data_IF_883739277021
#
_entry.id   IF_883739277021
#
_cell.length_a   1.000
_cell.length_b   1.000
_cell.length_c   1.000
_cell.angle_alpha   90.00
_cell.angle_beta   90.00
_cell.angle_gamma   90.00
#
_symmetry.space_group_name_H-M   'P 1'
#
loop_
_entity.id
_entity.type
_entity.pdbx_description
1 polymer ?
#
# COMPACT_ATOMS: atom_id res chain seq x y z
N UNK A 1 13.90 22.66 -25.05
CA UNK A 1 14.58 23.28 -24.08
C UNK A 1 15.87 24.12 -24.09
N UNK A 2 16.55 22.72 -25.09
CA UNK A 2 17.90 23.51 -25.85
C UNK A 2 17.91 25.19 -26.46
N UNK A 3 17.19 25.17 -27.66
CA UNK A 3 16.51 26.19 -28.14
C UNK A 3 16.25 27.14 -26.61
N UNK A 4 15.89 27.47 -25.43
CA UNK A 4 15.71 28.60 -25.07
C UNK A 4 16.98 29.04 -24.10
N UNK A 5 18.08 28.02 -23.87
CA UNK A 5 18.66 28.29 -23.20
C UNK A 5 19.64 28.80 -23.73
N UNK A 6 20.09 28.44 -25.62
CA UNK A 6 20.81 29.15 -26.31
C UNK A 6 20.74 30.64 -26.67
N UNK A 7 19.06 31.27 -26.94
CA UNK A 7 18.43 32.19 -26.94
C UNK A 7 19.12 33.26 -25.68
N UNK A 8 18.82 32.68 -24.51
CA UNK A 8 19.79 32.86 -23.12
C UNK A 8 20.57 33.66 -23.53
N UNK A 9 22.09 32.47 -23.42
CA UNK A 9 23.47 32.80 -24.22
C UNK A 9 23.50 33.94 -24.77
N UNK A 10 22.77 33.48 -25.73
CA UNK A 10 22.76 34.94 -26.79
C UNK A 10 22.58 35.82 -26.96
N UNK A 11 21.62 35.80 -25.63
CA UNK A 11 21.11 37.42 -25.63
C UNK A 11 21.93 38.08 -24.52
N UNK A 12 22.72 37.13 -23.26
CA UNK A 12 23.62 37.50 -22.17
C UNK A 12 25.05 38.07 -23.16
N UNK A 13 25.62 37.74 -24.37
CA UNK A 13 26.60 37.41 -25.30
C UNK A 13 26.52 38.58 -25.83
N UNK A 14 25.66 39.26 -26.30
CA UNK A 14 25.07 40.81 -26.61
C UNK A 14 25.38 41.57 -25.82
N UNK A 15 24.57 41.63 -24.47
CA UNK A 15 24.86 42.63 -23.68
C UNK A 15 26.35 42.33 -23.33
N UNK A 16 27.03 41.54 -22.98
CA UNK A 16 28.24 41.69 -22.81
C UNK A 16 28.87 41.90 -23.28
N UNK A 17 28.94 42.31 -24.98
CA UNK A 17 29.92 43.21 -25.70
C UNK A 17 29.26 44.14 -26.25
N UNK A 18 28.15 44.73 -25.57
CA UNK A 18 27.22 45.86 -25.77
C UNK A 18 28.43 47.17 -25.01
N UNK A 19 28.88 46.84 -24.14
CA UNK A 19 30.26 47.75 -23.26
C UNK A 19 31.37 47.79 -24.60
N UNK A 20 31.74 46.83 -25.06
CA UNK A 20 32.83 46.81 -26.06
C UNK A 20 33.49 48.08 -26.67
N UNK A 21 31.90 48.46 -27.38
CA UNK A 21 31.31 49.29 -28.63
C UNK A 21 31.02 50.91 -28.17
N UNK A 22 31.04 51.32 -26.67
CA UNK A 22 30.89 52.08 -26.12
C UNK A 22 32.51 52.49 -25.15
N UNK A 23 32.86 53.72 -25.46
CA UNK A 23 34.27 54.07 -24.92
C UNK A 23 33.46 54.79 -23.35
N UNK A 24 32.69 54.62 -23.26
CA UNK A 24 31.93 55.61 -21.85
C UNK A 24 32.01 54.50 -20.70
N UNK A 25 33.12 54.64 -19.71
CA UNK A 25 32.72 53.80 -18.58
C UNK A 25 31.55 54.59 -17.32
N UNK A 26 30.85 53.74 -17.61
CA UNK A 26 30.21 53.89 -16.87
C UNK A 26 29.76 52.65 -15.20
N UNK A 27 29.79 53.28 -13.93
CA UNK A 27 30.02 52.69 -12.84
C UNK A 27 28.83 52.68 -12.15
N UNK A 28 28.16 51.84 -11.66
CA UNK A 28 27.10 51.24 -10.67
C UNK A 28 27.16 51.97 -9.06
N UNK A 29 26.78 52.17 -8.55
CA UNK A 29 27.51 53.06 -7.18
C UNK A 29 25.99 52.27 -6.37
N UNK A 30 26.30 51.17 -5.11
CA UNK A 30 25.38 50.52 -4.35
C UNK A 30 25.31 51.85 -3.19
N UNK A 31 24.94 52.16 -2.22
CA UNK A 31 25.01 52.84 -0.98
C UNK A 31 24.38 52.00 -0.20
N UNK A 32 25.18 50.90 0.85
CA UNK A 32 24.00 50.69 1.74
C UNK A 32 24.34 51.02 2.72
N UNK A 33 23.80 51.73 3.35
CA UNK A 33 24.30 52.41 4.95
C UNK A 33 25.86 52.84 5.00
N UNK A 34 26.55 52.58 5.75
CA UNK A 34 27.91 52.80 5.96
C UNK A 34 29.34 52.24 4.75
N UNK A 35 28.33 51.33 4.31
CA UNK A 35 29.43 51.08 2.94
C UNK A 35 28.73 51.67 1.57
N UNK A 36 29.97 51.81 0.50
CA UNK A 36 29.67 52.06 -0.66
C UNK A 36 30.36 50.98 -1.60
N UNK A 37 29.61 50.38 -2.43
CA UNK A 37 30.46 48.98 -3.39
C UNK A 37 30.54 49.79 -4.97
N UNK A 38 31.52 49.69 -5.21
CA UNK A 38 31.47 50.56 -6.90
C UNK A 38 31.46 49.53 -7.75
N UNK A 39 30.74 49.60 -8.57
CA UNK A 39 30.59 48.04 -9.63
C UNK A 39 30.93 48.59 -10.65
N UNK A 40 31.67 48.01 -11.65
CA UNK A 40 31.77 48.87 -12.70
C UNK A 40 30.61 47.59 -14.16
N UNK A 41 29.86 48.17 -14.56
CA UNK A 41 29.05 47.76 -15.67
C UNK A 41 29.57 46.69 -16.21
N UNK A 42 30.52 46.00 -16.29
CA UNK A 42 30.83 45.12 -16.69
C UNK A 42 30.79 43.98 -15.64
N UNK A 43 31.13 44.32 -14.70
CA UNK A 43 31.55 43.35 -13.80
C UNK A 43 30.02 43.11 -12.68
N UNK A 44 29.20 44.07 -12.79
CA UNK A 44 27.73 43.82 -12.53
C UNK A 44 26.84 42.83 -13.78
N UNK A 45 27.06 42.90 -15.16
CA UNK A 45 26.76 41.81 -15.89
C UNK A 45 27.61 40.37 -15.62
N UNK A 46 28.78 40.15 -15.18
CA UNK A 46 29.44 39.49 -14.63
C UNK A 46 28.54 38.62 -13.85
N UNK A 47 28.50 39.28 -12.84
CA UNK A 47 28.06 38.67 -11.82
C UNK A 47 26.27 38.25 -11.91
N UNK A 48 25.58 38.53 -12.61
CA UNK A 48 24.49 38.69 -13.07
C UNK A 48 24.28 37.49 -14.18
N UNK A 49 25.29 37.22 -14.52
CA UNK A 49 25.35 35.63 -15.47
C UNK A 49 25.47 34.96 -14.92
N UNK A 50 26.65 35.07 -14.10
CA UNK A 50 27.04 33.35 -12.75
C UNK A 50 25.62 33.39 -12.32
N UNK A 51 24.95 34.50 -11.70
CA UNK A 51 23.32 34.11 -10.71
C UNK A 51 22.20 33.42 -11.76
N UNK A 52 22.54 33.88 -12.83
CA UNK A 52 21.49 33.29 -13.82
C UNK A 52 21.62 31.80 -14.08
N UNK A 53 22.98 31.77 -14.35
CA UNK A 53 23.04 29.88 -14.62
C UNK A 53 23.54 29.76 -13.48
N UNK A 54 23.87 29.53 -12.31
CA UNK A 54 23.93 28.95 -10.65
C UNK A 54 22.17 29.00 -10.53
N UNK A 55 21.07 30.03 -10.47
CA UNK A 55 19.81 29.58 -10.55
C UNK A 55 19.08 28.67 -11.74
N UNK A 56 19.71 28.48 -12.89
CA UNK A 56 19.42 27.46 -14.23
C UNK A 56 19.31 26.39 -13.56
N UNK A 57 20.30 26.21 -13.05
CA UNK A 57 21.48 24.70 -12.86
C UNK A 57 20.53 24.40 -11.75
N UNK A 58 20.25 24.87 -10.20
CA UNK A 58 19.38 24.63 -8.90
C UNK A 58 18.19 24.21 -10.01
N UNK A 59 17.28 25.44 -10.50
CA UNK A 59 15.88 25.25 -10.86
C UNK A 59 15.98 23.56 -11.59
N UNK A 60 16.74 23.12 -12.67
CA UNK A 60 16.99 21.99 -13.45
C UNK A 60 17.22 20.73 -12.06
N UNK A 61 18.19 20.84 -11.56
CA UNK A 61 18.44 19.84 -10.45
C UNK A 61 17.06 19.58 -9.35
N UNK A 62 16.52 20.37 -9.08
CA UNK A 62 15.38 20.63 -8.56
C UNK A 62 13.80 19.71 -9.24
N UNK A 63 13.82 20.12 -10.53
CA UNK A 63 12.79 19.39 -11.28
C UNK A 63 13.03 17.96 -11.96
N UNK A 64 14.03 18.01 -12.21
CA UNK A 64 15.08 16.89 -12.55
C UNK A 64 14.78 15.81 -11.31
N UNK A 65 15.29 16.16 -9.85
CA UNK A 65 15.21 15.28 -9.41
C UNK A 65 13.94 14.75 -8.89
N UNK A 66 12.75 15.65 -8.43
CA UNK A 66 11.64 15.54 -8.31
C UNK A 66 10.72 14.84 -9.40
N UNK A 67 10.62 15.16 -10.78
CA UNK A 67 10.41 14.10 -11.80
C UNK A 67 10.76 12.60 -11.61
N UNK A 68 11.96 12.59 -11.36
CA UNK A 68 12.98 11.09 -11.52
C UNK A 68 12.22 10.05 -9.56
N UNK A 69 12.06 10.98 -8.97
CA UNK A 69 11.67 10.02 -7.46
C UNK A 69 10.10 9.91 -7.65
N UNK A 70 8.92 10.42 -8.36
CA UNK A 70 7.78 10.07 -8.82
C UNK A 70 7.84 8.79 -9.66
N UNK A 71 8.45 9.10 -10.71
CA UNK A 71 8.56 8.10 -11.54
C UNK A 71 9.56 6.51 -11.28
N UNK A 72 10.53 6.73 -10.13
CA UNK A 72 11.02 5.16 -9.82
C UNK A 72 10.23 5.19 -8.27
N UNK A 73 9.54 5.47 -7.89
CA UNK A 73 8.82 5.45 -6.75
C UNK A 73 7.18 4.57 -7.13
N UNK A 74 6.69 5.28 -8.42
CA UNK A 74 5.50 4.56 -8.71
C UNK A 74 5.99 3.40 -9.60
N UNK A 75 6.90 3.28 -10.25
CA UNK A 75 7.77 1.95 -11.20
C UNK A 75 8.10 0.41 -9.58
N UNK A 76 8.36 1.00 -9.15
CA UNK A 76 8.77 -0.09 -7.65
C UNK A 76 7.42 -0.25 -7.09
N UNK A 77 6.75 0.46 -6.33
CA UNK A 77 5.05 0.48 -6.33
C UNK A 77 4.28 -0.82 -6.94
N UNK A 78 4.24 -0.66 -8.56
CA UNK A 78 3.82 -1.44 -9.17
C UNK A 78 4.42 -2.75 -9.36
N UNK A 79 5.55 -2.48 -9.60
CA UNK A 79 6.37 -3.96 -9.70
C UNK A 79 6.36 -4.83 -8.36
N UNK A 80 6.11 -4.12 -7.20
CA UNK A 80 5.30 -4.62 -6.28
C UNK A 80 4.51 -5.43 -6.19
N UNK A 81 3.45 -4.74 -6.67
CA UNK A 81 1.95 -5.19 -6.49
C UNK A 81 2.01 -6.06 -7.66
N UNK A 82 2.69 -5.86 -8.81
CA UNK A 82 2.52 -7.45 -9.41
C UNK A 82 2.78 -8.66 -9.31
N UNK A 83 4.33 -8.01 -8.39
CA UNK A 83 4.82 -9.52 -7.85
C UNK A 83 3.82 -10.23 -6.87
N UNK A 84 2.93 -9.15 -5.83
CA UNK A 84 2.25 -9.68 -5.00
C UNK A 84 1.05 -10.66 -5.65
N UNK A 85 0.05 -9.75 -6.57
CA UNK A 85 -0.36 -10.88 -7.87
C UNK A 85 -0.22 -12.00 -8.18
N UNK A 86 0.93 -12.14 -8.87
CA UNK A 86 1.79 -13.46 -9.43
C UNK A 86 1.62 -14.17 -8.00
N UNK A 87 2.79 -14.29 -6.77
CA UNK A 87 2.35 -14.72 -5.55
C UNK A 87 1.11 -14.94 -5.51
N UNK A 88 0.31 -14.33 -5.16
CA UNK A 88 -1.39 -14.90 -4.78
C UNK A 88 -1.37 -16.45 -6.24
N UNK A 89 -1.63 -16.06 -7.56
CA UNK A 89 -1.77 -17.25 -8.26
C UNK A 89 -1.16 -18.23 -8.35
N UNK A 90 0.12 -17.85 -7.78
CA UNK A 90 0.61 -19.40 -7.20
C UNK A 90 0.97 -19.74 -6.47
N UNK A 91 0.14 -19.10 -5.21
CA UNK A 91 -0.09 -19.58 -4.00
C UNK A 91 -1.45 -20.38 -4.12
N UNK A 92 -2.50 -20.14 -5.12
CA UNK A 92 -4.19 -20.60 -5.63
C UNK A 92 -3.28 -21.50 -6.35
N UNK A 93 -2.69 -21.69 -7.15
CA UNK A 93 -2.37 -23.18 -8.32
C UNK A 93 -1.21 -23.90 -7.13
N UNK A 94 -0.96 -23.91 -5.80
CA UNK A 94 -0.21 -24.76 -5.00
C UNK A 94 -0.93 -25.37 -4.48
N UNK A 95 -1.97 -24.81 -3.65
CA UNK A 95 -3.00 -24.97 -3.22
C UNK A 95 -3.82 -25.98 -3.76
N UNK A 96 -4.47 -26.14 -5.01
CA UNK A 96 -4.81 -26.72 -6.08
C UNK A 96 -4.16 -28.05 -6.36
N UNK A 97 -2.97 -28.21 -5.73
CA UNK A 97 -1.61 -29.02 -6.01
C UNK A 97 -1.77 -29.70 -5.17
N UNK A 98 -2.15 -29.76 -3.92
CA UNK A 98 -2.54 -29.76 -2.40
C UNK A 98 -0.90 -29.65 -1.62
N UNK A 99 -0.26 -28.92 -2.12
CA UNK A 99 1.14 -28.24 -1.91
C UNK A 99 0.91 -26.98 -0.53
N UNK A 100 0.57 -27.51 0.30
CA UNK A 100 -0.31 -26.38 1.69
C UNK A 100 0.72 -25.66 2.30
N UNK A 101 1.76 -26.40 2.16
CA UNK A 101 2.81 -25.66 2.89
C UNK A 101 3.93 -24.40 1.96
N UNK A 102 3.41 -24.91 0.93
CA UNK A 102 4.09 -23.81 -0.53
C UNK A 102 3.02 -22.98 -0.44
N UNK A 103 1.62 -23.04 -0.23
CA UNK A 103 0.69 -22.35 -0.85
C UNK A 103 0.46 -21.31 0.84
N UNK A 104 0.47 -21.59 1.53
CA UNK A 104 0.50 -20.56 2.64
C UNK A 104 1.59 -19.84 2.88
N UNK A 105 3.08 -20.26 2.64
CA UNK A 105 3.99 -18.74 2.51
C UNK A 105 3.99 -18.39 1.38
N UNK A 106 3.00 -18.32 0.15
CA UNK A 106 2.99 -17.80 -1.11
C UNK A 106 1.91 -16.61 -0.49
N UNK A 107 0.80 -17.05 -0.17
CA UNK A 107 -0.59 -16.65 0.57
C UNK A 107 -0.13 -14.93 1.08
N UNK A 108 0.53 -15.77 2.23
CA UNK A 108 1.08 -14.84 3.47
C UNK A 108 2.58 -13.47 2.68
N UNK A 109 3.05 -14.05 1.86
CA UNK A 109 4.04 -12.84 1.27
C UNK A 109 3.35 -12.39 0.02
N UNK A 110 2.14 -12.46 -0.12
CA UNK A 110 1.33 -11.59 -1.04
C UNK A 110 0.48 -10.87 -0.47
N UNK A 111 0.14 -10.65 0.74
CA UNK A 111 -1.14 -10.20 1.09
C UNK A 111 -0.91 -8.39 1.24
N UNK A 112 0.10 -8.01 1.15
CA UNK A 112 0.50 -6.75 1.26
C UNK A 112 0.57 -5.87 0.09
N UNK A 113 1.64 -6.96 -0.60
CA UNK A 113 2.16 -6.51 -1.96
C UNK A 113 0.72 -6.22 -3.09
N UNK A 114 -0.26 -7.32 -3.20
CA UNK A 114 -1.41 -7.18 -4.08
C UNK A 114 -2.86 -6.73 -3.38
N UNK A 115 -2.22 -5.69 -1.62
CA UNK A 115 -3.49 -5.00 -1.52
C UNK A 115 -4.71 -5.98 -1.47
N UNK A 116 -4.54 -7.05 -0.94
CA UNK A 116 -5.55 -8.52 -0.63
C UNK A 116 -5.09 -9.02 0.70
N UNK A 117 -5.25 -8.22 1.43
CA UNK A 117 -4.87 -9.04 2.66
C UNK A 117 -5.65 -9.99 3.59
N UNK A 118 -7.29 -9.38 3.52
CA UNK A 118 -8.32 -10.26 3.82
C UNK A 118 -8.40 -11.71 2.98
N UNK A 119 -8.21 -11.66 2.02
CA UNK A 119 -8.23 -12.69 0.71
C UNK A 119 -6.91 -13.51 1.24
N UNK A 120 -5.83 -13.12 1.56
CA UNK A 120 -4.95 -13.84 1.43
C UNK A 120 -4.21 -14.24 2.98
N UNK A 121 -4.89 -13.76 3.72
CA UNK A 121 -4.41 -14.30 5.53
C UNK A 121 -5.54 -15.29 5.43
N UNK A 122 -7.38 -15.50 4.87
CA UNK A 122 -7.70 -16.37 5.09
C UNK A 122 -7.41 -17.50 4.14
N UNK A 123 -6.88 -17.65 3.15
CA UNK A 123 -6.62 -18.50 2.44
C UNK A 123 -5.08 -19.19 2.89
N UNK A 124 -4.21 -18.08 4.00
CA UNK A 124 -3.51 -19.24 4.47
C UNK A 124 -3.55 -19.70 5.49
N UNK A 125 -4.49 -19.20 5.95
CA UNK A 125 -5.15 -19.82 7.60
C UNK A 125 -5.61 -21.42 7.04
N UNK A 126 -6.89 -21.50 6.02
CA UNK A 126 -7.03 -22.34 5.14
C UNK A 126 -5.73 -23.47 4.91
N UNK A 127 -4.97 -22.69 4.26
CA UNK A 127 -3.83 -23.76 4.14
C UNK A 127 -3.04 -24.38 5.05
N UNK A 128 -2.79 -23.79 6.19
CA UNK A 128 -2.77 -24.21 7.57
C UNK A 128 -3.11 -25.24 8.26
N UNK A 129 -4.75 -24.29 8.11
CA UNK A 129 -5.72 -25.55 8.62
C UNK A 129 -5.48 -26.94 7.97
N UNK A 130 -5.30 -27.19 6.71
CA UNK A 130 -5.02 -28.49 5.88
C UNK A 130 -3.52 -29.52 6.34
N UNK A 131 -3.10 -28.81 6.63
CA UNK A 131 -1.37 -28.77 7.46
C UNK A 131 -1.78 -29.35 8.75
N UNK A 132 -3.30 -29.08 9.76
CA UNK A 132 -3.10 -29.09 10.80
C UNK A 132 -2.58 -28.52 11.90
N UNK A 133 -1.50 -27.79 11.40
CA UNK A 133 -0.69 -26.20 12.10
C UNK A 133 -2.00 -25.20 12.83
N UNK A 134 -2.57 -25.74 13.61
CA UNK A 134 -3.53 -24.93 14.61
C UNK A 134 -3.08 -23.60 15.21
N UNK A 135 -2.13 -23.48 15.40
CA UNK A 135 -0.84 -22.19 15.53
C UNK A 135 -1.24 -21.05 14.59
N UNK A 136 -0.43 -21.55 13.36
CA UNK A 136 0.03 -20.80 12.27
C UNK A 136 -1.89 -20.50 11.92
N UNK A 137 -2.74 -21.53 11.87
CA UNK A 137 -3.83 -21.36 11.73
C UNK A 137 -4.85 -19.58 12.22
N UNK A 138 -4.53 -19.91 13.64
CA UNK A 138 -4.86 -19.14 14.75
C UNK A 138 -3.84 -17.75 14.50
N UNK A 139 -3.01 -17.69 14.38
CA UNK A 139 -2.36 -16.65 13.41
C UNK A 139 -2.95 -15.44 12.24
N UNK A 140 -3.01 -16.11 11.64
CA UNK A 140 -3.40 -16.16 10.00
C UNK A 140 -5.07 -14.99 10.39
N UNK A 141 -5.73 -16.00 11.34
CA UNK A 141 -7.34 -15.71 11.26
C UNK A 141 -7.35 -13.81 12.91
N UNK A 142 -5.75 -14.00 13.30
CA UNK A 142 -5.70 -12.95 14.09
C UNK A 142 -5.43 -11.30 13.60
N UNK A 143 -4.83 -11.67 11.99
CA UNK A 143 -4.24 -10.56 10.80
C UNK A 143 -5.14 -10.61 9.96
N UNK A 144 -6.33 -11.21 10.35
CA UNK A 144 -7.55 -10.96 9.52
C UNK A 144 -8.34 -10.26 10.14
N UNK A 145 -8.62 -10.68 11.76
CA UNK A 145 -9.50 -9.43 12.41
C UNK A 145 -8.64 -7.96 12.45
N UNK A 146 -7.64 -8.08 12.43
CA UNK A 146 -6.91 -7.00 12.42
C UNK A 146 -7.19 -5.92 11.42
N UNK A 147 -7.30 -6.73 10.07
CA UNK A 147 -7.52 -6.17 8.93
C UNK A 147 -8.86 -5.67 8.82
N UNK A 148 -9.85 -6.84 9.23
CA UNK A 148 -11.01 -6.18 8.90
C UNK A 148 -11.98 -5.17 10.14
N UNK A 149 -11.26 -4.98 11.11
CA UNK A 149 -11.83 -3.45 11.74
C UNK A 149 -10.88 -2.40 11.47
N UNK A 150 -9.98 -2.45 10.37
CA UNK A 150 -9.86 -1.46 9.36
C UNK A 150 -10.82 -0.67 8.42
N UNK A 151 -11.53 -1.83 7.63
CA UNK A 151 -12.38 -2.18 6.68
C UNK A 151 -13.59 -2.54 7.17
N UNK A 152 -14.70 -1.60 7.38
CA UNK A 152 -16.25 -1.64 8.12
C UNK A 152 -16.85 -2.59 7.60
N UNK A 153 -16.17 -3.16 6.56
CA UNK A 153 -17.51 -4.17 5.47
C UNK A 153 -16.92 -5.57 5.93
N UNK A 154 -17.74 -6.21 7.19
CA UNK A 154 -18.14 -7.29 7.18
C UNK A 154 -18.63 -8.53 6.05
N UNK A 155 -17.36 -9.14 5.47
CA UNK A 155 -18.11 -10.21 4.04
C UNK A 155 -18.95 -11.50 5.02
N UNK A 156 -19.93 -11.75 4.71
CA UNK A 156 -20.70 -13.09 5.39
C UNK A 156 -19.52 -14.21 4.91
N UNK A 157 -18.92 -14.24 4.21
CA UNK A 157 -18.09 -15.65 3.52
C UNK A 157 -17.28 -15.69 4.25
N UNK A 158 -16.38 -14.71 4.40
CA UNK A 158 -15.45 -14.38 5.31
C UNK A 158 -15.27 -14.77 7.04
N UNK A 159 -16.79 -14.61 7.54
CA UNK A 159 -17.29 -15.10 8.62
C UNK A 159 -16.98 -17.16 8.72
N UNK A 160 -18.13 -16.85 8.01
CA UNK A 160 -18.63 -18.57 7.28
C UNK A 160 -17.40 -19.41 7.11
N UNK A 161 -16.00 -19.12 6.60
CA UNK A 161 -15.09 -19.42 6.22
C UNK A 161 -14.35 -19.99 7.78
N UNK A 162 -13.77 -18.31 8.36
CA UNK A 162 -13.34 -18.03 9.87
C UNK A 162 -13.59 -19.02 10.73
N UNK A 163 -15.51 -19.44 11.16
CA UNK A 163 -16.12 -20.07 11.72
C UNK A 163 -15.67 -21.84 11.78
N UNK A 164 -16.24 -22.05 10.32
CA UNK A 164 -15.63 -23.50 9.77
C UNK A 164 -14.17 -23.80 10.39
N UNK A 165 -13.21 -22.89 10.24
CA UNK A 165 -11.78 -23.09 10.14
C UNK A 165 -11.49 -23.43 11.61
N UNK A 166 -12.10 -22.56 12.89
CA UNK A 166 -12.43 -22.66 14.13
C UNK A 166 -12.84 -23.97 14.66
N UNK A 167 -13.96 -24.50 13.80
CA UNK A 167 -14.58 -25.61 14.34
C UNK A 167 -13.99 -26.65 13.72
N UNK A 168 -13.03 -26.83 12.77
CA UNK A 168 -11.58 -27.86 12.30
C UNK A 168 -10.92 -28.27 13.24
N UNK A 169 -10.23 -27.49 14.35
CA UNK A 169 -9.47 -27.46 15.34
C UNK A 169 -9.62 -28.54 16.46
N UNK A 170 -11.47 -28.68 16.60
CA UNK A 170 -11.90 -29.52 17.23
C UNK A 170 -11.15 -29.45 18.84
N UNK A 171 -11.37 -28.13 19.19
CA UNK A 171 -10.61 -27.87 20.84
C UNK A 171 -12.09 -27.09 21.71
N UNK A 172 -12.23 -27.34 22.47
CA UNK A 172 -13.28 -26.30 22.86
C UNK A 172 -12.92 -24.72 23.35
N UNK A 173 -11.68 -24.75 23.20
CA UNK A 173 -11.70 -22.43 22.94
C UNK A 173 -11.65 -22.50 21.66
N UNK A 174 -11.67 -23.18 20.41
CA UNK A 174 -12.08 -22.95 19.26
C UNK A 174 -13.31 -23.15 18.87
N UNK A 175 -13.70 -23.29 19.69
CA UNK A 175 -15.35 -23.73 19.50
C UNK A 175 -16.21 -22.58 20.32
N UNK A 176 -15.22 -21.99 21.54
CA UNK A 176 -15.71 -20.75 22.38
C UNK A 176 -15.67 -19.69 20.87
N UNK A 177 -14.36 -19.71 20.49
CA UNK A 177 -14.00 -18.41 19.59
C UNK A 177 -14.63 -18.47 18.72
N UNK A 178 -15.38 -19.76 18.13
CA UNK A 178 -16.25 -19.65 16.77
C UNK A 178 -17.87 -19.33 17.50
N UNK A 179 -18.16 -19.85 18.50
CA UNK A 179 -19.45 -19.21 19.29
C UNK A 179 -19.24 -17.26 19.41
N UNK A 180 -18.69 -16.64 19.24
CA UNK A 180 -18.68 -15.54 19.47
C UNK A 180 -18.85 -14.73 18.23
N UNK A 181 -17.59 -15.34 17.47
CA UNK A 181 -17.82 -14.87 16.06
C UNK A 181 -19.50 -15.40 15.45
N UNK A 182 -19.80 -16.04 15.69
CA UNK A 182 -21.22 -16.20 15.40
C UNK A 182 -22.31 -14.98 15.56
N UNK A 183 -22.30 -15.08 17.26
CA UNK A 183 -23.00 -14.21 18.26
C UNK A 183 -22.57 -12.81 17.74
N UNK A 184 -21.55 -12.41 17.57
CA UNK A 184 -21.05 -10.88 17.16
C UNK A 184 -21.78 -10.58 15.62
N UNK A 185 -22.37 -11.46 14.74
CA UNK A 185 -22.48 -11.77 13.55
C UNK A 185 -23.92 -12.06 13.41
N UNK A 186 -24.82 -12.08 14.64
CA UNK A 186 -26.09 -12.60 14.67
C UNK A 186 -27.21 -12.36 13.78
N UNK A 187 -27.12 -10.69 13.64
CA UNK A 187 -27.59 -10.69 12.63
C UNK A 187 -27.59 -11.06 11.03
N UNK A 188 -26.68 -11.78 10.76
CA UNK A 188 -26.48 -12.28 9.46
C UNK A 188 -26.79 -14.07 9.12
N UNK A 189 -27.26 -14.64 10.52
CA UNK A 189 -28.12 -16.23 11.31
C UNK A 189 -29.61 -15.88 10.42
N UNK A 190 -30.02 -16.84 9.63
CA UNK A 190 -31.34 -16.97 8.73
C UNK A 190 -31.18 -15.83 7.69
N UNK A 191 -30.36 -15.02 7.40
CA UNK A 191 -30.30 -15.03 6.18
C UNK A 191 -29.06 -15.31 4.94
N UNK A 192 -28.25 -16.47 5.69
CA UNK A 192 -26.94 -17.13 4.96
C UNK A 192 -27.71 -18.55 5.78
N UNK A 193 -28.06 -19.74 4.31
CA UNK A 193 -28.14 -20.86 5.04
C UNK A 193 -26.80 -21.88 6.11
N UNK A 194 -25.76 -21.50 4.52
CA UNK A 194 -24.21 -21.62 5.20
C UNK A 194 -24.19 -21.23 6.52
N UNK A 195 -24.13 -20.37 7.33
CA UNK A 195 -23.86 -19.87 8.60
C UNK A 195 -25.27 -20.48 9.19
N UNK A 196 -26.57 -20.65 9.04
CA UNK A 196 -27.06 -21.02 9.98
C UNK A 196 -26.89 -22.86 10.35
N UNK A 197 -26.32 -23.33 9.08
CA UNK A 197 -26.06 -24.83 8.92
C UNK A 197 -24.76 -25.01 10.05
N UNK A 198 -23.52 -23.79 10.30
CA UNK A 198 -22.91 -23.93 11.09
C UNK A 198 -23.21 -23.67 12.55
N UNK A 199 -23.80 -23.12 12.96
CA UNK A 199 -24.78 -22.81 14.05
C UNK A 199 -25.08 -23.89 14.78
N UNK A 200 -26.06 -24.51 13.81
CA UNK A 200 -26.38 -26.18 14.19
C UNK A 200 -25.54 -26.83 14.12
N UNK A 201 -24.75 -27.38 13.80
CA UNK A 201 -23.47 -27.50 13.54
C UNK A 201 -22.93 -27.80 15.22
N UNK A 202 -22.60 -26.41 14.78
CA UNK A 202 -22.16 -25.85 16.70
C UNK A 202 -22.80 -25.93 18.00
N UNK A 203 -24.17 -26.32 17.17
CA UNK A 203 -25.22 -26.33 18.51
C UNK A 203 -25.33 -28.08 19.04
N UNK A 204 -25.12 -28.84 18.35
CA UNK A 204 -25.14 -30.11 18.50
C UNK A 204 -23.67 -30.48 19.21
N UNK A 205 -22.27 -30.13 18.54
CA UNK A 205 -21.40 -30.49 19.18
C UNK A 205 -21.42 -29.64 20.73
N UNK A 206 -21.74 -28.86 21.17
CA UNK A 206 -22.34 -28.45 22.36
C UNK A 206 -23.31 -28.62 23.00
N UNK A 207 -24.08 -30.17 22.31
CA UNK A 207 -24.96 -30.66 23.14
C UNK A 207 -26.27 -30.17 23.54
N UNK A 208 -26.60 -28.75 22.62
CA UNK A 208 -27.21 -27.44 23.28
C UNK A 208 -28.87 -27.97 22.43
N UNK A 209 -29.11 -29.00 22.20
CA UNK A 209 -30.12 -29.44 21.61
C UNK A 209 -31.30 -28.73 21.44
N UNK A 210 -31.80 -28.40 21.88
CA UNK A 210 -32.93 -26.98 22.40
C UNK A 210 -32.43 -26.03 21.71
N UNK A 211 -31.16 -25.23 21.14
CA UNK A 211 -31.14 -24.43 20.44
C UNK A 211 -31.15 -24.97 19.23
N UNK A 212 -30.20 -25.96 18.91
CA UNK A 212 -30.50 -26.69 17.56
C UNK A 212 -31.75 -26.84 16.50
N UNK A 213 -33.05 -27.22 17.21
CA UNK A 213 -34.14 -27.33 17.27
C UNK A 213 -34.36 -25.89 16.51
N UNK A 214 -34.75 -24.76 17.39
CA UNK A 214 -35.00 -23.53 17.21
C UNK A 214 -34.52 -23.38 15.87
N UNK A 215 -33.12 -23.08 15.31
CA UNK A 215 -32.29 -22.64 14.16
C UNK A 215 -32.90 -24.14 12.76
N UNK A 216 -33.31 -24.72 12.96
CA UNK A 216 -34.00 -26.10 12.24
C UNK A 216 -35.13 -25.40 11.82
N UNK A 217 -35.91 -24.58 12.54
CA UNK A 217 -36.98 -24.17 12.58
C UNK A 217 -37.22 -23.25 11.67
N UNK A 218 -35.66 -22.65 11.65
CA UNK A 218 -35.80 -21.33 10.61
C UNK A 218 -34.94 -21.50 9.62
N UNK A 219 -34.98 -22.56 9.26
CA UNK A 219 -34.33 -23.34 7.83
C UNK A 219 -35.10 -23.42 7.34
N UNK A 220 -36.27 -23.90 7.43
CA UNK A 220 -37.07 -24.60 6.95
C UNK A 220 -38.51 -23.61 6.19
#
# INVERSE_FOLDING_TARGET
>A
MIRFIVIIVLFFAVLALSPLLIDEKGYILIAMGETIVELTILSAMVILTIFSICAFIVYKVLRGTLNVSFKAWSTLAFASRRRGIANFNKGLAAYMLEDYQGAEKLFAKSAEPAKRQQSAYLLAAAASAKQQLDSNTNHYLDLLEQESTKVKATNVASVIVKVKLLMNQDSSEAYHKARLLIDENHKLIGHDTRLLALEIDLCLIEKRFESAVDYLSIAR
#
